data_IF_764379444917
#
_entry.id   IF_764379444917
#
_cell.length_a   1.000
_cell.length_b   1.000
_cell.length_c   1.000
_cell.angle_alpha   90.00
_cell.angle_beta   90.00
_cell.angle_gamma   90.00
#
_symmetry.space_group_name_H-M   'P 1'
#
loop_
_entity.id
_entity.type
_entity.pdbx_description
1 polymer ?
#
# COMPACT_ATOMS: atom_id res chain seq x y z
N UNK A 1 55.14 22.16 5.77
CA UNK A 1 55.23 21.98 4.53
C UNK A 1 56.42 20.13 4.57
N UNK A 2 55.80 19.49 4.06
CA UNK A 2 54.62 18.91 3.01
C UNK A 2 54.13 18.11 3.32
N UNK A 3 53.00 17.69 3.01
CA UNK A 3 51.74 16.55 2.93
C UNK A 3 52.65 15.24 2.44
N UNK A 4 52.08 14.17 2.47
CA UNK A 4 51.64 12.77 2.28
C UNK A 4 50.46 12.21 3.03
N UNK A 5 49.28 12.09 1.98
CA UNK A 5 48.22 11.22 2.23
C UNK A 5 48.37 10.22 1.41
N UNK A 6 48.69 8.93 2.05
CA UNK A 6 48.84 7.79 1.16
C UNK A 6 47.78 6.58 1.69
N UNK A 7 46.63 6.42 0.66
CA UNK A 7 45.89 5.46 0.97
C UNK A 7 46.34 4.15 0.74
N UNK A 8 45.71 3.49 1.69
CA UNK A 8 45.42 1.77 1.43
C UNK A 8 44.47 1.26 1.38
N UNK A 9 43.86 1.00 0.41
CA UNK A 9 42.68 -0.21 0.49
C UNK A 9 42.84 -0.80 0.80
N UNK A 10 41.84 -2.07 1.50
CA UNK A 10 41.39 -3.38 1.80
C UNK A 10 40.29 -3.30 2.78
N UNK A 11 39.56 -4.02 2.26
CA UNK A 11 38.29 -4.48 3.20
C UNK A 11 37.12 -4.70 2.68
N UNK A 12 36.58 -5.36 1.58
CA UNK A 12 35.56 -5.39 1.50
C UNK A 12 34.64 -6.50 1.89
N UNK A 13 34.25 -6.10 3.17
CA UNK A 13 33.57 -6.79 4.29
C UNK A 13 32.02 -6.72 3.00
N UNK A 14 32.00 -7.69 2.28
CA UNK A 14 30.98 -8.50 1.82
C UNK A 14 30.35 -8.80 2.98
N UNK A 15 28.59 -8.34 3.57
CA UNK A 15 28.28 -8.73 4.35
C UNK A 15 27.20 -9.37 3.88
N UNK A 16 26.88 -10.98 4.54
CA UNK A 16 26.62 -12.16 3.22
C UNK A 16 24.90 -11.20 3.28
N UNK A 17 24.36 -11.62 2.16
CA UNK A 17 22.94 -10.80 2.45
C UNK A 17 22.07 -12.36 3.33
N UNK A 18 22.01 -11.93 4.39
CA UNK A 18 20.28 -11.91 5.20
C UNK A 18 19.55 -11.01 4.44
N UNK A 19 18.84 -11.77 3.58
CA UNK A 19 17.61 -11.01 3.46
C UNK A 19 16.69 -11.24 4.83
N UNK A 20 16.53 -10.18 5.80
CA UNK A 20 15.99 -10.49 6.87
C UNK A 20 14.63 -9.94 6.42
N UNK A 21 13.56 -10.82 5.84
CA UNK A 21 12.30 -10.50 5.86
C UNK A 21 12.23 -9.50 6.97
N UNK A 22 12.10 -8.25 6.28
CA UNK A 22 11.73 -7.11 6.96
C UNK A 22 9.85 -7.27 6.98
N UNK A 23 9.50 -7.52 8.88
CA UNK A 23 7.94 -7.12 8.46
C UNK A 23 7.48 -6.24 7.70
N UNK A 24 6.38 -6.79 7.04
CA UNK A 24 5.87 -6.04 6.04
C UNK A 24 5.44 -4.86 6.74
N UNK A 25 5.61 -3.62 5.61
CA UNK A 25 5.53 -2.30 6.01
C UNK A 25 3.57 -2.01 6.18
N UNK A 26 3.35 -0.97 6.94
CA UNK A 26 2.13 -0.87 6.93
C UNK A 26 1.39 -0.81 5.69
N UNK A 27 2.01 0.07 4.45
CA UNK A 27 1.80 0.20 3.07
C UNK A 27 1.46 -1.23 2.31
N UNK A 28 2.18 -2.22 2.46
CA UNK A 28 2.60 -3.41 1.99
C UNK A 28 0.89 -4.48 2.95
N UNK A 29 1.07 -4.21 4.34
CA UNK A 29 -0.13 -4.58 4.58
C UNK A 29 -1.82 -4.01 4.06
N UNK A 30 -1.67 -2.84 3.87
CA UNK A 30 -2.81 -2.55 3.29
C UNK A 30 -3.05 -2.71 1.72
N UNK A 31 -1.86 -2.83 1.26
CA UNK A 31 -2.11 -3.04 -0.39
C UNK A 31 -2.49 -4.67 -0.47
N UNK A 32 -2.30 -5.13 0.48
CA UNK A 32 -3.15 -6.61 0.38
C UNK A 32 -4.40 -6.29 0.61
N UNK A 33 -4.92 -5.74 1.76
CA UNK A 33 -6.20 -5.38 2.34
C UNK A 33 -6.87 -5.39 0.98
N UNK A 34 -6.35 -4.02 -0.20
CA UNK A 34 -7.05 -3.44 -1.12
C UNK A 34 -7.20 -4.92 -2.03
N UNK A 35 -6.34 -5.51 -1.91
CA UNK A 35 -6.07 -6.27 -3.21
C UNK A 35 -7.18 -7.54 -2.95
N UNK A 36 -7.45 -8.09 -1.89
CA UNK A 36 -8.63 -9.07 -1.30
C UNK A 36 -9.87 -8.09 -1.44
N UNK A 37 -10.11 -6.97 -0.83
CA UNK A 37 -11.34 -6.31 -1.48
C UNK A 37 -12.01 -6.49 -2.70
N UNK A 38 -10.82 -5.77 -3.52
CA UNK A 38 -11.04 -5.86 -5.08
C UNK A 38 -11.39 -7.17 -5.87
N UNK A 39 -10.12 -8.75 -4.81
CA UNK A 39 -11.07 -9.68 -5.51
C UNK A 39 -12.26 -10.12 -5.25
N UNK A 40 -12.75 -9.86 -3.71
CA UNK A 40 -14.08 -10.41 -3.39
C UNK A 40 -14.92 -9.96 -3.82
N UNK A 41 -14.96 -8.64 -4.37
CA UNK A 41 -15.73 -7.67 -5.37
C UNK A 41 -16.09 -8.32 -6.45
N UNK A 42 -15.04 -8.77 -7.58
CA UNK A 42 -14.96 -9.49 -8.81
C UNK A 42 -15.74 -10.82 -8.69
N UNK A 43 -15.26 -11.39 -7.84
CA UNK A 43 -15.30 -12.94 -7.34
C UNK A 43 -17.38 -12.69 -7.48
N UNK A 44 -17.68 -11.74 -6.81
CA UNK A 44 -19.28 -12.15 -6.82
C UNK A 44 -20.03 -11.49 -8.24
N UNK A 45 -19.19 -11.48 -8.92
CA UNK A 45 -19.57 -11.29 -10.78
C UNK A 45 -18.84 -12.23 -11.51
N UNK A 46 -20.05 -12.82 -12.07
CA UNK A 46 -19.14 -14.63 -12.73
C UNK A 46 -18.49 -14.74 -14.38
N UNK A 47 -18.10 -13.37 -14.91
CA UNK A 47 -18.02 -13.49 -15.96
C UNK A 47 -16.57 -12.29 -16.08
N UNK A 48 -15.99 -11.67 -14.63
CA UNK A 48 -15.00 -10.80 -14.45
C UNK A 48 -13.91 -11.53 -13.60
N UNK A 49 -12.55 -11.54 -14.37
CA UNK A 49 -11.45 -12.39 -13.35
C UNK A 49 -11.11 -11.06 -11.71
N UNK A 50 -10.36 -12.10 -11.39
CA UNK A 50 -9.62 -11.75 -10.26
C UNK A 50 -8.49 -10.41 -10.84
N UNK A 51 -8.38 -9.24 -10.25
CA UNK A 51 -7.93 -7.85 -10.77
C UNK A 51 -6.04 -8.33 -10.06
N UNK A 52 -5.46 -8.20 -10.99
CA UNK A 52 -4.16 -8.33 -10.66
C UNK A 52 -3.41 -6.51 -9.64
N UNK A 53 -3.97 -5.60 -10.51
CA UNK A 53 -3.87 -4.17 -10.28
C UNK A 53 -4.72 -3.70 -10.25
N UNK A 54 -4.73 -2.28 -9.61
CA UNK A 54 -6.27 -1.45 -10.28
C UNK A 54 -6.63 -1.26 -10.89
N UNK A 55 -6.14 -1.38 -11.95
CA UNK A 55 -6.40 -0.94 -13.47
C UNK A 55 -7.33 -1.69 -14.28
N UNK A 56 -7.36 -3.26 -13.79
CA UNK A 56 -8.21 -4.01 -13.98
C UNK A 56 -9.60 -3.89 -13.62
N UNK A 57 -9.95 -3.22 -12.58
CA UNK A 57 -10.95 -2.85 -12.05
C UNK A 57 -11.95 -2.16 -13.60
N UNK A 58 -12.97 -2.12 -13.42
CA UNK A 58 -13.94 -1.33 -14.48
C UNK A 58 -14.40 -0.36 -13.16
N UNK A 59 -14.74 0.56 -13.67
CA UNK A 59 -15.31 1.78 -12.62
C UNK A 59 -16.37 1.46 -12.18
N UNK A 60 -17.52 0.27 -12.00
CA UNK A 60 -18.14 0.27 -10.93
C UNK A 60 -17.40 -0.85 -9.99
N UNK A 61 -16.78 -1.67 -10.14
CA UNK A 61 -15.82 -2.43 -9.37
C UNK A 61 -14.63 -1.32 -8.86
N UNK A 62 -14.70 -0.39 -9.16
CA UNK A 62 -13.01 0.56 -8.40
C UNK A 62 -14.28 1.21 -6.88
N UNK A 63 -15.50 1.92 -7.51
CA UNK A 63 -16.17 2.72 -6.89
C UNK A 63 -16.95 1.52 -5.66
N UNK A 64 -17.11 0.28 -5.46
CA UNK A 64 -17.10 -0.48 -4.68
C UNK A 64 -16.09 -0.57 -3.79
N UNK A 65 -14.55 -1.39 -4.21
CA UNK A 65 -13.64 -0.89 -3.70
C UNK A 65 -13.69 0.22 -2.42
N UNK A 66 -13.62 1.43 -3.29
CA UNK A 66 -13.78 2.53 -2.18
C UNK A 66 -14.54 2.60 -1.02
N UNK A 67 -16.06 2.05 -1.78
CA UNK A 67 -16.62 2.35 -0.63
C UNK A 67 -16.38 1.71 0.40
N UNK A 68 -16.32 0.26 0.02
CA UNK A 68 -16.01 -1.25 1.40
C UNK A 68 -14.91 -0.81 2.29
N UNK A 69 -13.86 0.53 1.61
CA UNK A 69 -12.28 0.22 2.45
C UNK A 69 -12.86 1.65 3.29
N UNK A 70 -13.91 2.87 2.58
CA UNK A 70 -14.05 3.99 3.46
C UNK A 70 -14.95 3.21 4.69
N UNK A 71 -16.02 2.26 4.46
CA UNK A 71 -16.59 1.44 5.58
C UNK A 71 -15.94 1.12 7.06
N UNK A 72 -15.01 0.15 6.44
CA UNK A 72 -13.49 -0.24 7.70
C UNK A 72 -12.88 0.36 7.52
N UNK A 73 -12.15 2.01 7.39
CA UNK A 73 -11.27 2.61 7.85
C UNK A 73 -11.77 3.87 8.52
N UNK A 74 -13.39 3.70 8.29
CA UNK A 74 -14.04 4.84 8.78
C UNK A 74 -13.73 6.09 8.13
N UNK A 75 -13.26 6.33 7.11
CA UNK A 75 -12.67 7.70 6.29
C UNK A 75 -13.42 7.66 5.03
N UNK A 76 -12.88 8.93 4.93
CA UNK A 76 -14.07 9.81 3.78
C UNK A 76 -12.75 9.89 2.44
N UNK A 77 -12.62 8.72 1.30
CA UNK A 77 -11.65 8.52 0.53
C UNK A 77 -12.14 9.03 -0.77
N UNK A 78 -13.24 9.01 -1.37
CA UNK A 78 -13.64 8.44 -2.68
C UNK A 78 -13.82 10.07 -3.04
N UNK A 79 -14.18 11.26 -2.41
CA UNK A 79 -13.83 12.10 -2.63
C UNK A 79 -12.30 12.83 -3.04
N UNK A 80 -11.33 12.67 -2.15
CA UNK A 80 -10.13 12.66 -2.34
C UNK A 80 -9.35 11.82 -3.32
N UNK A 81 -9.77 11.20 -4.43
CA UNK A 81 -9.62 10.55 -5.08
C UNK A 81 -9.76 11.08 -6.69
N UNK A 82 -10.39 12.48 -6.19
CA UNK A 82 -10.57 13.43 -7.78
C UNK A 82 -9.03 13.65 -8.01
N UNK A 83 -8.70 12.84 -9.24
CA UNK A 83 -7.10 13.47 -10.39
C UNK A 83 -6.19 12.22 -9.72
N UNK A 84 -6.64 11.35 -9.25
CA UNK A 84 -5.91 10.02 -9.29
C UNK A 84 -5.87 9.42 -10.27
N UNK A 85 -4.71 9.18 -10.50
CA UNK A 85 -3.79 8.31 -11.83
C UNK A 85 -2.92 6.99 -11.46
N UNK A 86 -3.40 6.59 -10.46
CA UNK A 86 -2.54 5.69 -9.86
C UNK A 86 -3.08 4.06 -10.98
N UNK A 87 -2.43 3.37 -11.08
CA UNK A 87 -2.62 1.89 -11.31
C UNK A 87 -2.24 0.60 -10.61
N UNK A 88 -1.80 0.51 -9.75
CA UNK A 88 -1.70 -0.35 -8.37
C UNK A 88 -2.36 -0.19 -7.24
N UNK A 89 -2.41 -1.38 -6.63
CA UNK A 89 -2.95 -1.69 -5.64
C UNK A 89 -2.16 -0.85 -4.32
N UNK A 90 -0.96 -0.84 -4.87
CA UNK A 90 0.17 -0.06 -4.04
C UNK A 90 0.06 1.53 -3.80
N UNK A 91 -0.23 2.48 -5.22
CA UNK A 91 -0.12 3.53 -5.52
C UNK A 91 -1.09 3.90 -4.83
N UNK A 92 -2.31 3.50 -4.53
CA UNK A 92 -3.64 3.62 -3.83
C UNK A 92 -3.78 3.81 -2.34
N UNK A 93 -3.34 2.93 -2.01
CA UNK A 93 -2.93 2.40 -0.30
C UNK A 93 -2.03 3.64 -0.45
N UNK A 94 -0.86 3.95 -1.05
CA UNK A 94 0.15 4.93 -0.48
C UNK A 94 -0.44 6.61 -0.60
N UNK A 95 -1.95 6.63 -1.59
CA UNK A 95 -2.44 7.99 -1.98
C UNK A 95 -3.42 7.86 -0.40
N UNK A 96 -4.71 7.02 -0.59
CA UNK A 96 -5.11 7.01 1.17
C UNK A 96 -3.96 7.59 2.14
N UNK A 97 -3.17 6.77 2.27
CA UNK A 97 -2.13 6.59 3.55
C UNK A 97 -2.25 8.37 3.60
N UNK A 98 -1.72 9.11 2.30
CA UNK A 98 -1.17 10.68 2.24
C UNK A 98 -2.50 11.33 2.58
N UNK A 99 -3.69 10.87 2.16
CA UNK A 99 -5.36 11.60 2.74
C UNK A 99 -5.03 11.74 4.41
N UNK A 100 -4.71 10.42 5.06
CA UNK A 100 -5.05 10.22 6.47
C UNK A 100 -4.05 11.39 7.01
N UNK A 101 -2.80 11.24 6.39
CA UNK A 101 -1.75 12.30 6.84
C UNK A 101 -2.26 13.86 6.73
N UNK A 102 -2.41 14.36 5.71
CA UNK A 102 -2.85 15.69 5.31
C UNK A 102 -4.25 15.99 6.33
N UNK A 103 -4.87 15.00 6.95
CA UNK A 103 -6.10 15.10 7.45
C UNK A 103 -5.98 14.85 8.56
N UNK A 104 -4.59 14.25 9.59
CA UNK A 104 -4.57 14.57 10.79
C UNK A 104 -5.15 13.17 11.59
N UNK A 105 -5.46 12.33 10.28
CA UNK A 105 -6.46 11.11 10.85
C UNK A 105 -5.12 9.65 10.79
N UNK A 106 -3.89 9.97 11.19
CA UNK A 106 -2.93 9.10 10.60
C UNK A 106 -2.86 7.86 11.21
N UNK A 107 -3.43 8.11 13.18
CA UNK A 107 -3.32 7.55 13.94
C UNK A 107 -4.46 6.14 13.76
N UNK A 108 -5.47 6.89 13.43
CA UNK A 108 -6.77 6.40 13.34
C UNK A 108 -6.56 5.12 12.34
N UNK A 109 -6.14 5.68 10.77
CA UNK A 109 -6.20 4.89 9.58
C UNK A 109 -4.90 3.86 10.31
N UNK A 110 -3.84 4.03 10.75
CA UNK A 110 -2.79 2.58 10.83
C UNK A 110 -3.91 1.79 12.18
N UNK A 111 -4.17 2.27 12.98
CA UNK A 111 -4.91 1.43 14.23
C UNK A 111 -6.17 0.36 13.15
N UNK A 112 -7.05 1.06 12.25
CA UNK A 112 -8.05 0.67 11.74
C UNK A 112 -7.23 -0.35 10.40
N UNK A 113 -5.86 -0.62 9.45
CA UNK A 113 -5.40 -1.23 8.64
C UNK A 113 -5.33 -1.90 9.67
N UNK A 114 -4.30 -2.22 10.71
CA UNK A 114 -4.19 -3.05 11.44
C UNK A 114 -5.35 -4.34 12.61
N UNK A 115 -6.39 -3.40 12.44
CA UNK A 115 -7.75 -4.27 13.30
C UNK A 115 -8.04 -5.36 11.47
N UNK A 116 -8.47 -4.76 10.79
CA UNK A 116 -8.61 -5.11 9.41
C UNK A 116 -8.09 -6.38 9.39
N UNK A 117 -6.48 -6.12 9.19
CA UNK A 117 -5.63 -7.37 8.91
C UNK A 117 -5.69 -8.53 9.82
N UNK A 118 -6.06 -7.70 11.28
CA UNK A 118 -6.08 -8.98 12.15
C UNK A 118 -7.65 -9.74 12.24
N UNK A 119 -8.44 -8.95 11.99
CA UNK A 119 -9.51 -10.06 11.75
C UNK A 119 -9.74 -10.74 10.34
N UNK A 120 -9.42 -10.75 9.24
CA UNK A 120 -8.64 -11.80 8.18
C UNK A 120 -8.17 -13.62 8.86
#
# INVERSE_FOLDING_TARGET
MVRERRTSERGIMVDNGTVTESAPSLIDEFTEVIRRTAATICAEQPDVPEPEELRDLDSFSMVQVLLDLENELGMKVLEELEGFEGRTFREIAEHIAEVAHRNGTSAEFEANVRRIVNSD
#
